data_IF_045208727339
#
_entry.id   IF_045208727339
#
_cell.length_a   1.000
_cell.length_b   1.000
_cell.length_c   1.000
_cell.angle_alpha   90.00
_cell.angle_beta   90.00
_cell.angle_gamma   90.00
#
_symmetry.space_group_name_H-M   'P 1'
#
loop_
_entity.id
_entity.type
_entity.pdbx_description
1 polymer ?
#
# COMPACT_ATOMS: atom_id res chain seq x y z
N UNK A 1 -6.44 -10.37 26.14
CA UNK A 1 -5.75 -9.52 25.42
C UNK A 1 -5.98 -8.12 26.45
N UNK A 2 -5.00 -7.13 26.49
CA UNK A 2 -5.54 -5.67 27.41
C UNK A 2 -6.31 -4.80 26.69
N UNK A 3 -7.45 -4.77 26.81
CA UNK A 3 -8.00 -3.72 26.31
C UNK A 3 -7.60 -2.02 26.49
N UNK A 4 -6.49 -1.92 26.84
CA UNK A 4 -5.26 -0.69 27.28
C UNK A 4 -5.93 0.11 25.74
N UNK A 5 -6.29 1.18 24.98
CA UNK A 5 -5.76 1.42 24.28
C UNK A 5 -4.44 2.16 24.26
N UNK A 6 -3.64 2.22 23.60
CA UNK A 6 -1.89 2.58 23.07
C UNK A 6 -1.87 3.88 23.83
N UNK A 7 -0.62 4.36 24.09
CA UNK A 7 0.14 5.32 24.67
C UNK A 7 0.10 6.18 23.52
N UNK A 8 -0.63 7.65 23.79
CA UNK A 8 -0.13 8.34 22.62
C UNK A 8 1.19 8.55 21.73
N UNK A 9 2.14 8.72 22.98
CA UNK A 9 3.68 8.11 22.51
C UNK A 9 3.85 6.84 21.45
N UNK A 10 2.84 5.86 21.70
CA UNK A 10 3.45 4.75 20.41
C UNK A 10 2.37 4.90 19.56
N UNK A 11 1.39 5.55 19.43
CA UNK A 11 0.34 5.74 18.23
C UNK A 11 0.56 6.58 17.62
N UNK A 12 1.76 7.78 17.88
CA UNK A 12 2.52 8.85 16.98
C UNK A 12 3.60 7.97 16.29
N UNK A 13 4.74 7.47 17.52
CA UNK A 13 5.92 6.46 16.80
C UNK A 13 5.21 5.57 15.54
N UNK A 14 4.39 4.97 15.54
CA UNK A 14 3.73 3.98 15.25
C UNK A 14 3.31 4.45 13.51
N UNK A 15 2.83 6.03 13.69
CA UNK A 15 2.26 6.69 12.33
C UNK A 15 3.63 7.07 11.67
N UNK A 16 4.26 7.88 12.28
CA UNK A 16 5.87 8.09 12.01
C UNK A 16 6.06 7.26 11.00
N UNK A 17 6.42 5.93 11.49
CA UNK A 17 6.87 4.80 10.71
C UNK A 17 6.13 4.95 9.56
N UNK A 18 5.10 4.62 9.58
CA UNK A 18 3.36 4.22 8.62
C UNK A 18 3.62 5.16 7.26
N UNK A 19 3.97 6.39 8.27
CA UNK A 19 4.29 7.18 6.80
C UNK A 19 5.20 7.46 6.07
N UNK A 20 6.36 7.27 6.78
CA UNK A 20 7.59 6.85 6.30
C UNK A 20 7.63 5.85 5.16
N UNK A 21 6.98 4.65 5.56
CA UNK A 21 7.13 3.86 4.56
C UNK A 21 6.08 3.91 3.31
N UNK A 22 5.08 4.78 3.38
CA UNK A 22 4.59 4.98 2.42
C UNK A 22 4.77 5.78 1.15
N UNK A 23 5.53 6.78 2.30
CA UNK A 23 6.57 8.03 0.60
C UNK A 23 6.98 6.83 0.19
N UNK A 24 8.29 6.22 1.05
CA UNK A 24 9.33 5.12 -0.13
C UNK A 24 8.74 4.23 -0.90
N UNK A 25 7.52 3.88 -0.75
CA UNK A 25 6.40 3.15 -1.44
C UNK A 25 6.35 4.12 -2.38
N UNK A 26 5.51 5.01 -2.61
CA UNK A 26 5.25 6.14 -3.38
C UNK A 26 6.35 6.29 -4.34
N UNK A 27 7.04 7.01 -3.57
CA UNK A 27 7.86 7.25 -4.49
C UNK A 27 9.19 6.01 -5.79
N UNK A 28 9.13 5.04 -4.89
CA UNK A 28 9.30 3.56 -5.51
C UNK A 28 8.26 3.55 -6.36
N UNK A 29 7.04 3.07 -6.56
CA UNK A 29 6.14 3.05 -7.13
C UNK A 29 5.53 4.21 -8.30
N UNK A 30 6.24 5.45 -8.13
CA UNK A 30 6.38 6.37 -9.02
C UNK A 30 7.55 6.40 -9.66
N UNK A 31 8.96 6.27 -9.44
CA UNK A 31 9.61 5.85 -10.13
C UNK A 31 9.65 5.16 -11.35
N UNK A 32 9.15 3.33 -10.27
CA UNK A 32 8.69 2.07 -11.19
C UNK A 32 7.68 2.35 -12.74
N UNK A 33 7.08 3.55 -12.20
CA UNK A 33 5.90 4.01 -13.71
C UNK A 33 6.68 4.97 -14.04
N UNK A 34 7.23 5.65 -14.19
CA UNK A 34 7.84 7.00 -14.65
C UNK A 34 8.87 6.06 -15.60
N UNK A 35 9.63 4.98 -15.52
CA UNK A 35 10.94 4.14 -15.89
C UNK A 35 9.65 2.77 -16.58
N UNK A 36 8.55 3.15 -16.84
CA UNK A 36 7.86 1.69 -17.84
C UNK A 36 7.39 2.67 -19.14
N UNK A 37 7.94 4.25 -18.64
CA UNK A 37 7.29 4.82 -20.27
C UNK A 37 8.13 4.87 -21.55
N UNK A 38 7.43 4.16 -22.56
CA UNK A 38 7.89 4.32 -23.60
C UNK A 38 9.49 4.77 -24.44
N UNK A 39 9.29 6.31 -23.75
CA UNK A 39 10.67 7.10 -24.38
C UNK A 39 11.89 6.51 -23.35
N UNK A 40 11.66 6.24 -22.25
CA UNK A 40 12.65 5.64 -21.59
C UNK A 40 12.98 4.21 -20.95
N UNK A 41 12.27 3.19 -21.70
CA UNK A 41 11.97 1.87 -20.83
C UNK A 41 13.24 1.24 -21.54
N UNK A 42 14.22 1.20 -22.78
CA UNK A 42 14.64 0.93 -22.96
C UNK A 42 16.69 0.76 -22.27
N UNK A 43 16.19 2.00 -21.45
CA UNK A 43 17.85 2.32 -20.86
C UNK A 43 16.84 2.62 -19.34
N UNK A 44 16.12 1.35 -18.54
CA UNK A 44 15.91 2.10 -17.30
C UNK A 44 16.15 0.76 -16.64
N UNK A 45 15.93 0.61 -15.14
CA UNK A 45 15.71 -0.35 -14.41
C UNK A 45 14.64 -1.08 -14.77
N UNK A 46 13.31 -0.99 -15.12
CA UNK A 46 12.75 -2.14 -15.51
C UNK A 46 12.67 -2.41 -16.82
N UNK A 47 13.12 -1.49 -18.07
CA UNK A 47 13.44 -2.41 -19.19
C UNK A 47 14.32 -3.50 -18.87
N UNK A 48 15.64 -3.15 -18.30
CA UNK A 48 16.34 -4.18 -17.85
C UNK A 48 16.02 -5.73 -17.10
N UNK A 49 15.30 -5.20 -16.00
CA UNK A 49 13.70 -6.01 -15.03
C UNK A 49 13.62 -7.14 -16.13
N UNK A 50 12.44 -6.55 -16.90
CA UNK A 50 11.56 -6.58 -17.90
C UNK A 50 12.48 -7.62 -18.56
N UNK A 51 13.78 -7.45 -19.33
CA UNK A 51 14.48 -7.97 -20.34
C UNK A 51 15.00 -9.52 -19.74
N UNK A 52 15.07 -9.24 -18.33
CA UNK A 52 16.08 -10.85 -17.65
C UNK A 52 14.97 -11.75 -16.97
N UNK A 53 13.41 -11.32 -17.44
CA UNK A 53 11.84 -11.76 -17.06
C UNK A 53 11.08 -10.87 -17.07
N UNK A 54 10.48 -11.53 -17.32
CA UNK A 54 9.15 -10.56 -17.57
C UNK A 54 8.01 -10.29 -16.55
N UNK A 55 8.31 -11.58 -15.63
CA UNK A 55 7.36 -11.45 -14.54
C UNK A 55 8.14 -10.76 -13.35
N UNK A 56 9.19 -9.97 -13.34
CA UNK A 56 9.86 -9.41 -12.03
C UNK A 56 9.02 -8.18 -12.07
N UNK A 57 8.49 -7.68 -13.14
CA UNK A 57 8.26 -6.65 -13.22
C UNK A 57 7.05 -6.22 -12.52
N UNK A 58 6.20 -6.26 -12.95
CA UNK A 58 4.57 -6.90 -12.45
C UNK A 58 4.83 -7.55 -10.77
N UNK A 59 5.67 -8.22 -10.62
CA UNK A 59 5.56 -9.19 -9.08
C UNK A 59 5.87 -7.69 -8.30
N UNK A 60 6.68 -6.90 -8.51
CA UNK A 60 7.60 -5.61 -7.80
C UNK A 60 6.16 -5.01 -7.48
N UNK A 61 6.00 -4.44 -8.96
CA UNK A 61 4.60 -3.35 -9.03
C UNK A 61 3.76 -3.74 -7.64
N UNK A 62 3.33 -4.74 -7.61
CA UNK A 62 2.24 -5.65 -6.91
C UNK A 62 2.36 -5.32 -5.54
N UNK A 63 3.91 -5.69 -5.21
CA UNK A 63 4.28 -5.56 -3.76
C UNK A 63 4.65 -4.59 -3.79
N UNK A 64 4.35 -3.45 -4.49
CA UNK A 64 4.74 -1.75 -4.13
C UNK A 64 3.46 -1.33 -3.39
N UNK A 65 2.40 -1.51 -4.63
CA UNK A 65 1.40 -1.28 -4.53
C UNK A 65 0.24 -1.90 -3.47
N UNK A 66 0.63 -2.76 -3.28
CA UNK A 66 0.23 -3.76 -2.38
C UNK A 66 0.87 -3.43 -0.80
N UNK A 67 2.12 -2.89 -0.91
CA UNK A 67 3.05 -2.36 0.64
C UNK A 67 2.36 -1.01 0.84
N UNK A 68 1.82 -0.01 -0.09
CA UNK A 68 1.23 1.24 0.05
C UNK A 68 0.10 0.92 0.50
N UNK A 69 -1.19 -0.34 0.36
CA UNK A 69 -2.09 0.26 0.88
C UNK A 69 -2.28 -0.12 2.42
N UNK A 70 -1.19 -1.41 2.72
CA UNK A 70 -1.08 -1.80 4.24
C UNK A 70 -0.61 -0.48 5.00
N UNK A 71 0.51 0.41 4.55
CA UNK A 71 1.46 1.01 5.12
C UNK A 71 0.10 2.22 5.71
N UNK A 72 -0.77 2.59 4.28
CA UNK A 72 -1.93 3.94 4.37
C UNK A 72 -2.95 3.30 5.57
N UNK A 73 -3.20 2.03 5.18
CA UNK A 73 -4.35 1.59 5.89
C UNK A 73 -3.95 1.65 7.53
N UNK A 74 -3.02 1.31 7.79
CA UNK A 74 -2.22 1.64 9.02
C UNK A 74 -1.84 2.94 9.57
N UNK A 75 -2.01 4.01 8.86
CA UNK A 75 -1.61 5.34 9.42
C UNK A 75 -3.12 5.75 9.63
N UNK A 76 -3.80 5.06 8.12
CA UNK A 76 -5.44 5.77 8.73
C UNK A 76 -6.18 5.41 10.20
N UNK A 77 -5.77 3.96 10.62
CA UNK A 77 -6.52 3.54 11.74
C UNK A 77 -6.08 4.12 13.08
N UNK A 78 -4.27 4.65 12.70
CA UNK A 78 -3.58 5.33 14.14
C UNK A 78 -4.45 6.54 13.93
N UNK A 79 -4.46 7.55 12.88
CA UNK A 79 -5.01 8.56 13.07
C UNK A 79 -6.69 8.64 13.18
N UNK A 80 -7.53 7.71 13.09
CA UNK A 80 -8.41 7.45 13.89
C UNK A 80 -8.40 7.74 15.02
N UNK A 81 -7.99 6.34 15.64
CA UNK A 81 -7.35 6.20 17.39
C UNK A 81 -6.78 7.24 17.56
N UNK A 82 -6.25 7.94 17.11
CA UNK A 82 -5.95 9.05 17.75
C UNK A 82 -6.63 10.29 18.04
N UNK A 83 -7.39 10.73 17.45
CA UNK A 83 -8.28 11.67 16.96
C UNK A 83 -9.94 11.43 17.82
N UNK A 84 -10.26 10.13 17.37
CA UNK A 84 -11.43 9.47 17.99
C UNK A 84 -11.50 8.34 19.10
N UNK A 85 -10.60 8.19 19.47
CA UNK A 85 -10.34 7.02 20.71
C UNK A 85 -10.89 5.54 20.09
N UNK A 86 -11.54 5.53 18.96
CA UNK A 86 -12.69 4.45 18.35
C UNK A 86 -11.51 4.03 17.56
N UNK A 87 -11.80 2.24 17.65
CA UNK A 87 -10.95 1.82 16.82
C UNK A 87 -11.47 1.70 15.46
N UNK A 88 -10.67 1.55 14.28
CA UNK A 88 -10.41 1.70 12.63
C UNK A 88 -12.30 1.49 11.92
N UNK A 89 -12.72 3.03 11.02
CA UNK A 89 -13.30 3.05 10.94
C UNK A 89 -13.73 2.16 9.10
N UNK A 90 -14.03 0.92 8.57
CA UNK A 90 -14.12 0.31 7.70
C UNK A 90 -14.02 1.25 6.53
N UNK A 91 -15.25 1.83 6.60
CA UNK A 91 -15.33 3.18 5.38
C UNK A 91 -13.98 3.51 4.86
N UNK A 92 -12.98 4.11 5.63
CA UNK A 92 -11.88 4.50 5.60
C UNK A 92 -10.63 3.09 4.61
N UNK A 93 -10.91 2.21 5.63
CA UNK A 93 -9.95 0.88 4.71
C UNK A 93 -10.80 0.77 3.47
N UNK A 94 -12.15 1.13 2.78
CA UNK A 94 -12.83 0.64 2.40
C UNK A 94 -12.34 2.20 0.56
N UNK A 95 -12.45 3.26 1.02
CA UNK A 95 -11.74 4.10 0.37
C UNK A 95 -10.42 4.09 0.09
N UNK A 96 -9.73 3.42 0.77
CA UNK A 96 -7.78 3.71 0.62
C UNK A 96 -7.97 2.20 -0.66
N UNK A 97 -8.63 1.25 -0.12
CA UNK A 97 -8.35 -0.18 -1.00
C UNK A 97 -8.92 0.36 -2.81
N UNK A 98 -10.00 1.44 -2.97
CA UNK A 98 -10.55 2.10 -3.88
C UNK A 98 -9.17 3.03 -4.34
N UNK A 99 -8.96 3.81 -4.08
CA UNK A 99 -8.21 4.41 -4.65
C UNK A 99 -6.49 3.99 -4.68
N UNK A 100 -6.07 2.65 -4.07
CA UNK A 100 -5.11 2.16 -4.41
C UNK A 100 -5.21 1.52 -5.43
N UNK A 101 -6.32 0.68 -5.64
CA UNK A 101 -6.89 0.15 -6.73
C UNK A 101 -7.00 0.90 -8.46
N UNK A 102 -7.09 2.07 -8.39
CA UNK A 102 -7.75 2.86 -9.23
C UNK A 102 -5.93 3.51 -9.33
N UNK A 103 -5.13 3.69 -8.58
CA UNK A 103 -3.45 3.83 -9.02
C UNK A 103 -2.47 2.49 -9.72
N UNK A 104 -3.21 1.71 -9.10
CA UNK A 104 -2.83 0.78 -9.27
C UNK A 104 -3.01 0.50 -11.04
N UNK A 105 -4.27 0.46 -11.19
CA UNK A 105 -4.58 0.48 -13.00
C UNK A 105 -4.30 1.79 -13.44
N UNK A 106 -4.65 2.78 -12.89
CA UNK A 106 -3.73 4.05 -14.29
C UNK A 106 -2.34 3.80 -14.06
N UNK A 107 -1.61 3.43 -13.38
CA UNK A 107 0.60 3.57 -13.04
C UNK A 107 0.62 2.26 -14.03
N UNK A 108 0.20 1.36 -13.99
CA UNK A 108 0.29 -0.19 -14.54
C UNK A 108 0.22 -0.79 -15.32
N UNK A 109 -1.47 -2.08 -14.99
CA UNK A 109 -1.98 -2.56 -15.63
C UNK A 109 -3.21 -2.76 -15.03
N UNK A 110 -3.94 -3.48 -15.77
CA UNK A 110 -5.22 -4.13 -15.08
C UNK A 110 -4.90 -5.73 -14.37
N UNK A 111 -3.83 -6.08 -14.57
CA UNK A 111 -3.28 -7.35 -13.87
C UNK A 111 -2.53 -7.36 -12.47
N UNK A 112 -2.07 -5.98 -12.46
CA UNK A 112 -1.29 -5.45 -11.06
C UNK A 112 -2.31 -4.83 -10.31
N UNK A 113 -3.29 -4.43 -10.54
CA UNK A 113 -4.86 -3.90 -9.80
C UNK A 113 -5.09 -4.83 -9.36
N UNK A 114 -5.31 -5.85 -10.05
CA UNK A 114 -6.10 -6.70 -9.92
C UNK A 114 -5.87 -7.85 -9.06
N UNK A 115 -4.59 -8.35 -8.83
CA UNK A 115 -3.93 -9.04 -8.32
C UNK A 115 -3.89 -8.19 -6.91
N UNK A 116 -3.33 -6.75 -6.84
CA UNK A 116 -3.44 -5.82 -5.68
C UNK A 116 -4.58 -5.75 -5.31
N UNK A 117 -5.55 -5.72 -5.63
CA UNK A 117 -6.87 -6.09 -4.40
C UNK A 117 -7.54 -7.07 -3.77
N UNK A 118 -6.66 -8.57 -4.51
CA UNK A 118 -6.93 -9.24 -4.13
C UNK A 118 -6.11 -9.67 -2.61
N UNK A 119 -4.87 -9.53 -2.65
CA UNK A 119 -3.88 -9.68 -1.74
C UNK A 119 -4.35 -8.64 -0.72
N UNK A 120 -4.95 -7.12 -0.99
CA UNK A 120 -5.28 -6.08 -0.13
C UNK A 120 -6.58 -6.54 0.88
N UNK A 121 -7.76 -7.69 -0.19
CA UNK A 121 -8.53 -8.06 0.67
C UNK A 121 -8.68 -9.10 1.87
N UNK A 122 -7.32 -9.76 1.25
CA UNK A 122 -6.58 -10.60 2.65
C UNK A 122 -6.08 -9.93 3.31
N UNK A 123 -5.45 -8.83 3.46
CA UNK A 123 -4.96 -8.29 4.59
C UNK A 123 -6.25 -7.50 5.50
N UNK A 124 -7.52 -6.90 4.70
CA UNK A 124 -8.52 -6.77 5.59
C UNK A 124 -9.16 -7.44 5.99
N UNK A 125 -9.27 -8.97 5.92
CA UNK A 125 -9.97 -9.84 6.77
C UNK A 125 -8.87 -10.07 7.66
N UNK A 126 -7.93 -10.05 7.30
CA UNK A 126 -6.50 -10.03 8.53
C UNK A 126 -6.82 -9.17 9.80
N UNK A 127 -6.88 -7.84 9.41
CA UNK A 127 -7.60 -6.43 9.98
C UNK A 127 -9.38 -6.48 10.93
N UNK A 128 -10.21 -7.58 10.00
CA UNK A 128 -11.29 -7.62 10.76
C UNK A 128 -11.07 -9.11 12.01
N UNK A 129 -10.13 -10.17 11.34
CA UNK A 129 -9.73 -11.19 12.72
C UNK A 129 -9.01 -10.66 13.88
N UNK A 130 -8.25 -9.84 13.33
CA UNK A 130 -7.95 -9.32 14.84
C UNK A 130 -8.33 -8.06 15.54
N UNK A 131 -9.96 -7.25 15.08
CA UNK A 131 -11.08 -6.57 15.90
C UNK A 131 -11.56 -7.45 17.19
N UNK A 132 -11.62 -9.04 16.42
CA UNK A 132 -12.69 -10.05 17.36
C UNK A 132 -11.48 -10.35 18.56
#
# INVERSE_FOLDING_TARGET
>A
MSDEIPEREEIVRSTIITVFFAIILLIFGLALWAWSAPDVIDTSLVGSLNAANPFLVPIIEIFTMFGMFVFLTVTAVNLRLYLTQIRSGWLEIIILLVVVCLAAYFMYSIEVAVVTVLLSMAFIVYLYLLQE
#
